data_IF_436912400983
#
_entry.id   IF_436912400983
#
_cell.length_a   1.000
_cell.length_b   1.000
_cell.length_c   1.000
_cell.angle_alpha   90.00
_cell.angle_beta   90.00
_cell.angle_gamma   90.00
#
_symmetry.space_group_name_H-M   'P 1'
#
loop_
_entity.id
_entity.type
_entity.pdbx_description
1 polymer ?
#
# COMPACT_ATOMS: atom_id res chain seq x y z
N UNK A 1 -10.52 -31.56 -0.75
CA UNK A 1 -11.13 -30.49 -1.45
C UNK A 1 -9.84 -29.57 -2.09
N UNK A 2 -9.52 -29.10 -3.11
CA UNK A 2 -8.97 -28.30 -3.56
C UNK A 2 -9.24 -27.19 -3.31
N UNK A 3 -8.44 -26.08 -2.78
CA UNK A 3 -8.52 -24.46 -2.48
C UNK A 3 -8.11 -23.88 -3.95
N UNK A 4 -8.79 -22.97 -4.43
CA UNK A 4 -8.37 -22.49 -6.06
C UNK A 4 -7.64 -20.89 -5.40
N UNK A 5 -6.44 -21.11 -6.06
CA UNK A 5 -5.65 -20.14 -5.76
C UNK A 5 -4.87 -19.32 -7.54
N UNK A 6 -4.85 -18.10 -7.18
CA UNK A 6 -4.76 -17.14 -8.05
C UNK A 6 -3.16 -16.80 -8.33
N UNK A 7 -2.54 -16.43 -9.82
CA UNK A 7 -0.99 -16.26 -9.59
C UNK A 7 -1.63 -14.62 -9.22
N UNK A 8 -1.05 -13.81 -8.68
CA UNK A 8 -1.15 -12.42 -8.26
C UNK A 8 -0.04 -11.92 -9.25
N UNK A 9 1.29 -12.30 -8.95
CA UNK A 9 2.61 -11.97 -9.72
C UNK A 9 3.44 -13.01 -10.06
N UNK A 10 4.32 -13.18 -11.28
CA UNK A 10 4.98 -14.45 -11.28
C UNK A 10 6.92 -13.19 -12.06
N UNK A 11 7.62 -13.70 -10.96
CA UNK A 11 8.96 -13.45 -11.27
C UNK A 11 9.88 -14.32 -11.62
N UNK A 12 10.92 -14.86 -12.36
CA UNK A 12 11.85 -15.90 -12.58
C UNK A 12 12.06 -15.80 -11.25
N UNK A 13 12.21 -16.89 -9.96
CA UNK A 13 12.41 -17.76 -8.79
C UNK A 13 11.58 -16.61 -7.84
N UNK A 14 10.64 -16.06 -8.06
CA UNK A 14 9.42 -15.67 -7.09
C UNK A 14 8.07 -15.60 -7.57
N UNK A 15 6.90 -16.36 -7.05
CA UNK A 15 5.80 -16.64 -7.43
C UNK A 15 5.07 -15.89 -6.48
N UNK A 16 4.28 -15.27 -6.12
CA UNK A 16 3.33 -14.52 -5.18
C UNK A 16 1.67 -15.60 -5.46
N UNK A 17 1.18 -16.29 -4.78
CA UNK A 17 0.11 -16.80 -5.24
C UNK A 17 -0.97 -16.07 -4.05
N UNK A 18 -2.48 -15.82 -4.40
CA UNK A 18 -3.32 -15.66 -3.34
C UNK A 18 -4.40 -16.73 -3.56
N UNK A 19 -4.75 -16.83 -2.09
CA UNK A 19 -5.45 -18.23 -2.11
C UNK A 19 -7.10 -17.35 -0.88
N UNK A 20 -8.03 -16.71 -1.88
CA UNK A 20 -9.07 -15.99 -1.33
C UNK A 20 -9.73 -17.18 0.05
N UNK A 21 -10.10 -18.14 -0.17
CA UNK A 21 -10.19 -18.92 0.37
C UNK A 21 -9.85 -20.07 1.55
N UNK A 22 -7.96 -18.97 1.92
CA UNK A 22 -7.69 -19.45 2.82
C UNK A 22 -7.64 -18.21 3.67
N UNK A 23 -8.38 -16.89 3.28
CA UNK A 23 -7.64 -15.23 3.96
C UNK A 23 -8.72 -15.10 5.75
N UNK A 24 -8.10 -15.30 6.45
CA UNK A 24 -7.76 -15.35 7.76
C UNK A 24 -7.89 -16.78 8.35
N UNK A 25 -8.01 -18.00 7.62
CA UNK A 25 -7.26 -18.45 8.75
C UNK A 25 -6.19 -19.53 8.46
N UNK A 26 -5.60 -19.18 9.64
CA UNK A 26 -4.38 -19.06 9.64
C UNK A 26 -3.63 -20.35 9.35
N UNK A 27 -4.11 -21.63 10.00
CA UNK A 27 -4.44 -23.06 10.41
C UNK A 27 -3.95 -23.56 8.96
N UNK A 28 -5.34 -23.24 7.86
CA UNK A 28 -5.71 -23.95 6.08
C UNK A 28 -4.03 -23.03 5.76
N UNK A 29 -3.73 -21.81 5.65
CA UNK A 29 -3.01 -21.07 5.40
C UNK A 29 -1.12 -22.17 6.01
N UNK A 30 -1.21 -22.25 7.08
CA UNK A 30 -0.05 -22.98 7.58
C UNK A 30 0.33 -24.27 6.95
N UNK A 31 -0.99 -25.03 7.09
CA UNK A 31 -0.97 -26.65 6.13
C UNK A 31 -0.84 -26.31 4.52
N UNK A 32 -1.03 -25.59 4.31
CA UNK A 32 -0.98 -25.18 2.59
C UNK A 32 0.67 -24.86 2.26
N UNK A 33 1.08 -24.03 3.26
CA UNK A 33 2.06 -23.39 2.61
C UNK A 33 3.42 -24.47 3.25
N UNK A 34 3.24 -25.23 4.10
CA UNK A 34 4.03 -26.64 4.66
C UNK A 34 3.97 -27.66 3.45
N UNK A 35 2.75 -27.49 2.94
CA UNK A 35 2.94 -28.94 1.69
C UNK A 35 3.50 -28.18 0.90
N UNK A 36 3.30 -27.13 0.65
CA UNK A 36 4.61 -26.44 -0.94
C UNK A 36 5.87 -26.51 -0.56
N UNK A 37 6.33 -25.97 0.88
CA UNK A 37 7.62 -26.36 1.36
C UNK A 37 8.20 -27.50 1.06
N UNK A 38 7.51 -28.59 0.82
CA UNK A 38 8.16 -29.83 0.82
C UNK A 38 8.64 -30.41 -0.84
N UNK A 39 7.93 -29.77 -1.78
CA UNK A 39 7.90 -29.65 -2.73
C UNK A 39 9.48 -29.79 -3.20
N UNK A 40 9.65 -30.37 -4.00
CA UNK A 40 11.58 -30.36 -4.30
C UNK A 40 11.69 -28.99 -5.45
N UNK A 41 12.64 -28.42 -5.58
CA UNK A 41 13.61 -27.00 -5.80
C UNK A 41 12.55 -25.71 -5.07
N UNK A 42 11.76 -25.60 -4.13
CA UNK A 42 11.05 -24.44 -3.67
C UNK A 42 12.36 -24.19 -2.29
N UNK A 43 12.86 -23.26 -2.40
CA UNK A 43 13.81 -22.20 -1.57
C UNK A 43 13.31 -21.96 0.03
N UNK A 44 11.77 -21.29 -0.31
CA UNK A 44 10.97 -20.77 0.84
C UNK A 44 9.73 -20.27 0.69
N UNK A 45 9.03 -20.55 1.55
CA UNK A 45 7.62 -20.59 1.20
C UNK A 45 7.55 -19.25 3.10
N UNK A 46 6.58 -18.53 1.85
CA UNK A 46 5.65 -17.36 3.37
C UNK A 46 4.49 -17.42 2.95
N UNK A 47 3.85 -17.18 4.09
CA UNK A 47 2.21 -16.76 4.17
C UNK A 47 1.82 -15.48 5.04
N UNK A 48 0.57 -14.80 4.53
CA UNK A 48 0.12 -14.11 5.12
C UNK A 48 -1.28 -14.01 5.54
N UNK A 49 -1.69 -14.16 6.41
CA UNK A 49 -3.09 -15.13 6.93
C UNK A 49 -4.27 -14.10 6.89
N UNK A 50 -3.91 -12.93 6.89
CA UNK A 50 -4.70 -11.14 7.01
C UNK A 50 -5.33 -11.22 5.15
N UNK A 51 -4.14 -11.79 4.74
CA UNK A 51 -4.47 -11.11 3.05
C UNK A 51 -4.81 -11.92 2.45
N UNK A 52 -4.37 -13.59 2.90
CA UNK A 52 -4.59 -14.83 2.18
C UNK A 52 -3.80 -14.53 0.85
N UNK A 53 -2.75 -14.68 1.20
CA UNK A 53 -1.37 -14.18 0.41
C UNK A 53 -0.19 -15.48 0.56
N UNK A 54 0.11 -16.24 -0.54
CA UNK A 54 1.09 -17.60 -0.11
C UNK A 54 2.51 -16.84 -1.36
N UNK A 55 3.77 -16.65 -0.64
CA UNK A 55 5.03 -15.80 -1.75
C UNK A 55 5.78 -17.12 -1.29
N UNK A 56 6.40 -17.73 -2.86
CA UNK A 56 7.06 -18.51 -3.08
C UNK A 56 8.30 -18.33 -3.93
N UNK A 57 9.49 -19.09 -3.40
CA UNK A 57 10.77 -18.52 -3.75
C UNK A 57 11.34 -19.58 -4.31
N UNK A 58 11.54 -19.73 -5.67
CA UNK A 58 12.14 -21.15 -6.13
C UNK A 58 12.89 -21.10 -7.11
N UNK A 59 13.99 -22.02 -7.39
CA UNK A 59 15.27 -22.06 -7.78
C UNK A 59 15.05 -21.78 -9.61
N UNK A 60 14.94 -20.99 -10.13
CA UNK A 60 14.85 -20.41 -11.33
C UNK A 60 15.88 -21.16 -12.37
N UNK A 61 16.54 -21.95 -11.59
CA UNK A 61 17.64 -23.05 -12.78
C UNK A 61 16.90 -24.22 -13.01
N UNK A 62 16.22 -24.74 -11.63
CA UNK A 62 15.03 -26.00 -12.60
C UNK A 62 14.40 -25.83 -12.78
N UNK A 63 13.28 -24.70 -12.21
CA UNK A 63 11.74 -24.57 -13.14
C UNK A 63 11.88 -23.28 -14.01
N UNK A 64 12.65 -23.19 -15.30
CA UNK A 64 12.44 -22.22 -16.26
C UNK A 64 11.31 -21.84 -16.71
N UNK A 65 10.25 -22.21 -16.61
CA UNK A 65 8.97 -22.40 -17.19
C UNK A 65 8.12 -21.96 -16.08
N UNK A 66 6.59 -21.16 -15.94
CA UNK A 66 5.89 -20.83 -14.56
C UNK A 66 5.19 -22.08 -14.97
N UNK A 67 4.97 -22.88 -15.91
CA UNK A 67 4.05 -24.20 -16.45
C UNK A 67 4.99 -25.36 -15.97
N UNK A 68 6.23 -25.65 -15.87
CA UNK A 68 7.11 -26.81 -15.08
C UNK A 68 7.01 -26.62 -13.96
N UNK A 69 6.57 -25.60 -13.07
CA UNK A 69 6.75 -25.02 -11.70
C UNK A 69 4.83 -25.63 -11.39
N UNK A 70 3.85 -25.52 -11.95
CA UNK A 70 2.86 -25.26 -11.89
C UNK A 70 2.57 -27.44 -12.04
N UNK A 71 3.62 -27.64 -12.82
CA UNK A 71 2.98 -29.27 -12.55
C UNK A 71 3.93 -30.17 -11.69
N UNK A 72 4.94 -29.45 -10.67
CA UNK A 72 5.88 -29.95 -9.70
C UNK A 72 5.12 -29.79 -8.54
N UNK A 73 4.53 -28.52 -8.91
CA UNK A 73 3.02 -28.45 -7.49
C UNK A 73 2.14 -29.04 -7.26
N UNK A 74 1.56 -29.26 -8.38
CA UNK A 74 0.91 -30.27 -8.84
C UNK A 74 0.84 -31.72 -8.40
N UNK A 75 1.62 -32.13 -8.47
CA UNK A 75 2.52 -33.61 -8.35
C UNK A 75 2.83 -33.44 -6.80
N UNK A 76 3.07 -32.53 -6.15
CA UNK A 76 3.30 -32.27 -4.37
C UNK A 76 1.85 -32.48 -4.11
N UNK A 77 1.63 -33.03 -3.23
CA UNK A 77 -0.13 -33.57 -2.65
C UNK A 77 -0.36 -32.18 -1.62
N UNK A 78 -0.23 -31.02 -2.62
CA UNK A 78 -0.80 -29.56 -2.05
C UNK A 78 -2.41 -29.59 -2.67
N UNK A 79 -2.88 -29.26 -1.45
CA UNK A 79 -4.76 -29.12 -2.39
C UNK A 79 -5.14 -27.74 -2.60
N UNK A 80 -4.29 -27.28 -3.19
CA UNK A 80 -4.14 -26.14 -4.13
C UNK A 80 -4.57 -26.71 -5.68
N UNK A 81 -5.53 -26.15 -6.17
CA UNK A 81 -5.95 -25.86 -7.68
C UNK A 81 -5.12 -24.28 -8.18
N UNK A 82 -4.05 -24.45 -9.09
CA UNK A 82 -3.64 -23.47 -9.30
C UNK A 82 -4.55 -22.89 -10.83
N UNK A 83 -5.30 -21.78 -11.04
CA UNK A 83 -5.96 -21.37 -11.98
C UNK A 83 -4.97 -19.71 -12.36
N UNK A 84 -4.69 -20.12 -14.23
CA UNK A 84 -4.19 -18.99 -14.01
C UNK A 84 -5.00 -17.86 -15.00
N UNK A 85 -5.95 -17.84 -14.87
CA UNK A 85 -7.19 -17.36 -15.53
C UNK A 85 -7.41 -16.48 -13.74
N UNK A 86 -7.37 -15.15 -13.74
CA UNK A 86 -7.83 -14.20 -12.82
C UNK A 86 -9.51 -14.71 -12.86
N UNK A 87 -10.14 -15.11 -11.50
CA UNK A 87 -11.29 -15.47 -11.48
C UNK A 87 -11.87 -14.27 -11.70
N UNK A 88 -12.90 -14.33 -13.03
CA UNK A 88 -13.86 -13.18 -13.83
C UNK A 88 -14.63 -13.37 -12.07
N UNK A 89 -15.06 -12.30 -11.27
CA UNK A 89 -14.94 -12.15 -9.63
C UNK A 89 -16.16 -12.10 -9.61
N UNK A 90 -17.19 -13.60 -10.05
CA UNK A 90 -18.21 -13.84 -9.78
C UNK A 90 -18.57 -14.07 -7.98
N UNK A 91 -19.12 -13.01 -7.63
CA UNK A 91 -19.68 -12.64 -6.36
C UNK A 91 -20.76 -13.58 -6.08
N UNK A 92 -21.35 -15.01 -6.72
CA UNK A 92 -21.85 -16.05 -6.25
C UNK A 92 -20.66 -17.27 -5.69
N UNK A 93 -20.01 -17.12 -5.60
CA UNK A 93 -19.32 -18.40 -4.49
C UNK A 93 -18.75 -17.68 -3.30
N UNK A 94 -19.45 -17.02 -2.52
CA UNK A 94 -18.76 -16.94 -1.28
C UNK A 94 -18.31 -18.04 -0.40
N UNK A 95 -16.64 -18.06 -0.32
CA UNK A 95 -16.30 -19.15 0.99
C UNK A 95 -16.69 -18.86 1.97
N UNK A 96 -16.55 -19.53 3.15
CA UNK A 96 -17.03 -19.96 4.04
C UNK A 96 -15.95 -18.88 5.12
N UNK A 97 -15.98 -17.50 4.90
CA UNK A 97 -15.12 -16.52 5.59
C UNK A 97 -15.87 -15.48 6.49
N UNK A 98 -16.39 -15.97 7.35
CA UNK A 98 -17.23 -15.17 8.29
C UNK A 98 -17.12 -15.62 9.73
N UNK A 99 -16.24 -16.48 9.98
CA UNK A 99 -15.80 -16.98 11.63
C UNK A 99 -14.96 -15.62 11.48
N UNK A 100 -15.03 -15.52 12.97
CA UNK A 100 -13.88 -14.03 13.59
C UNK A 100 -14.59 -12.85 13.46
N UNK A 101 -15.18 -12.26 12.44
CA UNK A 101 -15.39 -10.96 12.32
C UNK A 101 -16.85 -10.31 13.15
N UNK A 102 -16.14 -9.56 14.63
CA UNK A 102 -17.25 -8.45 15.44
C UNK A 102 -18.39 -8.65 14.26
N UNK A 103 -19.51 -8.47 14.51
CA UNK A 103 -20.79 -7.84 13.80
C UNK A 103 -20.86 -6.09 13.65
N UNK A 104 -20.15 -5.56 14.08
CA UNK A 104 -19.30 -4.31 14.05
C UNK A 104 -18.68 -3.58 12.64
N UNK A 105 -17.76 -4.55 12.75
CA UNK A 105 -16.29 -4.78 12.42
C UNK A 105 -17.01 -5.14 10.13
N UNK A 106 -18.04 -5.98 10.37
CA UNK A 106 -18.62 -6.31 9.07
C UNK A 106 -19.58 -4.90 8.50
N UNK A 107 -20.65 -4.22 9.50
CA UNK A 107 -21.11 -3.48 9.02
C UNK A 107 -20.04 -2.07 8.34
N UNK A 108 -18.71 -1.78 9.08
CA UNK A 108 -18.09 -0.98 8.75
C UNK A 108 -17.55 -1.32 7.44
N UNK A 109 -16.77 -2.22 7.69
CA UNK A 109 -16.20 -3.27 5.75
C UNK A 109 -17.10 -2.86 4.83
N UNK A 110 -18.54 -3.34 5.04
CA UNK A 110 -19.69 -3.11 3.68
C UNK A 110 -19.32 -1.71 3.72
N UNK A 111 -19.58 -0.83 4.71
CA UNK A 111 -19.91 0.23 4.14
C UNK A 111 -19.08 1.01 3.41
N UNK A 112 -17.47 0.71 3.61
CA UNK A 112 -16.28 1.28 2.85
C UNK A 112 -16.83 1.02 1.82
N UNK A 113 -16.64 -0.32 1.53
CA UNK A 113 -16.98 -0.86 -0.04
C UNK A 113 -17.77 -0.28 -0.41
N UNK A 114 -19.18 0.06 -0.33
CA UNK A 114 -20.01 0.45 -0.72
C UNK A 114 -19.53 1.85 -1.47
N UNK A 115 -19.36 2.56 -0.58
CA UNK A 115 -18.96 4.42 -0.67
C UNK A 115 -17.73 3.98 -1.76
N UNK A 116 -16.92 3.29 -1.60
CA UNK A 116 -15.65 2.95 -2.46
C UNK A 116 -15.89 2.58 -4.45
N UNK A 117 -17.26 1.65 -4.48
CA UNK A 117 -17.48 0.80 -5.43
C UNK A 117 -18.61 2.39 -5.98
N UNK A 118 -19.46 3.01 -5.40
CA UNK A 118 -20.06 3.94 -5.93
C UNK A 118 -19.33 5.43 -6.73
N UNK A 119 -18.06 5.40 -5.87
CA UNK A 119 -17.23 6.23 -5.96
C UNK A 119 -16.68 6.10 -7.67
N UNK A 120 -16.14 4.74 -7.63
CA UNK A 120 -15.21 4.26 -8.99
C UNK A 120 -16.34 4.68 -10.17
N UNK A 121 -17.74 3.97 -9.97
CA UNK A 121 -18.36 3.96 -11.08
C UNK A 121 -19.00 5.67 -11.58
N UNK A 122 -18.97 6.29 -10.46
CA UNK A 122 -19.04 7.60 -10.52
C UNK A 122 -17.87 8.49 -11.52
N UNK A 123 -16.99 7.61 -11.31
CA UNK A 123 -15.06 8.37 -11.38
C UNK A 123 -14.68 7.65 -12.85
N UNK A 124 -15.84 6.98 -13.72
CA UNK A 124 -15.04 6.07 -14.73
C UNK A 124 -13.93 4.86 -14.92
N UNK A 125 -13.85 4.83 -12.76
CA UNK A 125 -13.04 3.97 -12.28
C UNK A 125 -11.34 4.60 -12.44
N UNK A 126 -11.36 5.91 -12.88
CA UNK A 126 -10.01 6.40 -12.58
C UNK A 126 -9.63 7.05 -11.36
N UNK A 127 -10.68 7.18 -10.19
CA UNK A 127 -10.34 7.66 -9.28
C UNK A 127 -11.28 6.89 -7.83
N UNK A 128 -10.84 6.06 -6.69
CA UNK A 128 -11.02 5.61 -5.91
C UNK A 128 -11.03 6.37 -4.42
N UNK A 129 -11.35 6.03 -3.47
CA UNK A 129 -11.97 6.51 -2.04
C UNK A 129 -10.09 6.95 -1.78
N UNK A 130 -9.82 5.77 -2.07
CA UNK A 130 -7.94 6.06 -1.62
C UNK A 130 -7.43 7.29 -1.91
N UNK A 131 -7.36 7.84 -2.82
CA UNK A 131 -7.33 9.17 -3.33
C UNK A 131 -7.74 9.91 -3.05
N UNK A 132 -9.10 10.64 -3.31
CA UNK A 132 -9.80 11.19 -2.43
C UNK A 132 -9.23 11.36 -0.97
N UNK A 133 -9.88 10.67 -0.33
CA UNK A 133 -9.22 10.71 1.55
C UNK A 133 -7.80 11.84 1.56
N UNK A 134 -6.80 11.20 0.55
CA UNK A 134 -6.11 12.57 1.68
C UNK A 134 -5.98 13.42 0.92
N UNK A 135 -6.38 13.80 -0.40
CA UNK A 135 -6.76 15.13 -1.49
C UNK A 135 -8.36 15.87 -0.55
N UNK A 136 -8.71 15.17 -0.07
CA UNK A 136 -9.71 16.27 0.86
C UNK A 136 -9.26 16.33 1.86
N UNK A 137 -8.21 15.69 2.67
CA UNK A 137 -7.49 16.75 3.70
C UNK A 137 -6.40 18.00 3.68
N UNK A 138 -6.36 17.22 2.79
CA UNK A 138 -4.59 18.10 2.12
C UNK A 138 -5.53 19.69 1.90
N UNK A 139 -6.93 19.61 0.82
CA UNK A 139 -7.52 20.65 1.14
C UNK A 139 -7.94 21.61 2.03
N UNK A 140 -8.72 20.47 2.55
CA UNK A 140 -8.83 21.37 4.22
C UNK A 140 -7.89 21.95 4.70
N UNK A 141 -6.97 21.13 4.75
CA UNK A 141 -5.79 21.89 6.21
C UNK A 141 -5.38 23.10 4.71
N UNK A 142 -5.03 23.00 3.74
CA UNK A 142 -4.90 24.32 2.94
C UNK A 142 -6.11 25.51 3.40
N UNK A 143 -7.10 25.00 3.37
CA UNK A 143 -8.31 25.96 3.81
C UNK A 143 -8.29 26.24 4.71
N UNK A 144 -7.77 25.19 5.93
CA UNK A 144 -8.02 25.89 7.42
C UNK A 144 -6.68 26.96 7.48
N UNK A 145 -5.10 26.66 6.91
CA UNK A 145 -4.56 27.91 6.70
C UNK A 145 -4.50 28.90 6.41
N UNK A 146 -5.89 29.12 5.22
CA UNK A 146 -6.60 30.46 4.84
C UNK A 146 -7.05 31.07 6.25
N UNK A 147 -7.59 30.51 7.18
CA UNK A 147 -8.50 31.02 8.37
C UNK A 147 -7.42 31.12 9.72
N UNK A 148 -6.39 30.64 9.62
CA UNK A 148 -5.11 31.34 10.72
C UNK A 148 -4.57 32.66 10.14
N UNK A 149 -4.90 33.51 10.26
CA UNK A 149 -4.86 35.15 9.93
C UNK A 149 -3.66 35.55 10.78
N UNK A 150 -2.73 34.67 11.47
CA UNK A 150 -1.47 35.08 12.53
C UNK A 150 -0.18 34.35 11.16
N UNK A 151 0.73 36.10 10.68
CA UNK A 151 1.79 35.85 9.94
C UNK A 151 2.48 34.51 10.75
N UNK A 152 3.03 33.66 10.44
CA UNK A 152 3.76 32.77 11.01
C UNK A 152 5.02 32.86 11.71
N UNK A 153 5.53 33.17 12.56
CA UNK A 153 6.03 33.58 14.09
C UNK A 153 7.68 33.22 13.13
N UNK A 154 8.32 32.79 12.29
CA UNK A 154 9.31 32.71 12.19
C UNK A 154 9.49 33.82 10.78
N UNK A 155 8.07 33.93 10.24
CA UNK A 155 8.53 35.22 9.25
C UNK A 155 8.78 36.42 10.01
N UNK A 156 7.87 36.81 11.13
CA UNK A 156 8.37 37.31 11.80
C UNK A 156 9.48 37.77 12.27
N UNK A 157 9.87 36.76 13.27
CA UNK A 157 11.58 36.65 13.48
C UNK A 157 12.80 36.99 12.25
N UNK A 158 12.33 36.55 11.72
CA UNK A 158 13.07 36.91 9.78
C UNK A 158 13.07 37.84 9.59
N UNK A 159 11.79 38.85 9.68
CA UNK A 159 11.51 40.31 9.51
C UNK A 159 12.59 41.13 10.46
N UNK A 160 12.42 40.45 12.02
CA UNK A 160 12.84 41.46 12.72
C UNK A 160 14.57 41.28 13.02
N UNK A 161 14.85 39.77 12.44
CA UNK A 161 16.66 39.67 12.46
C UNK A 161 16.94 40.29 11.10
N UNK A 162 16.56 40.89 10.41
CA UNK A 162 16.89 41.38 8.96
C UNK A 162 16.82 42.89 9.37
N UNK A 163 16.03 43.22 10.16
CA UNK A 163 15.88 45.04 10.05
C UNK A 163 17.12 45.16 11.57
N UNK A 164 16.64 44.27 12.24
CA UNK A 164 18.48 44.12 13.48
C UNK A 164 20.19 44.36 12.50
N UNK A 165 19.94 43.15 11.61
CA UNK A 165 21.29 43.60 10.84
C UNK A 165 21.39 44.69 10.42
N UNK A 166 20.26 45.41 9.66
CA UNK A 166 20.61 46.36 8.48
C UNK A 166 21.22 47.50 9.41
N UNK A 167 20.03 47.66 10.63
CA UNK A 167 20.50 48.66 11.72
C UNK A 167 21.85 48.43 12.39
N UNK A 168 22.12 47.32 12.32
CA UNK A 168 23.62 46.94 12.88
C UNK A 168 24.68 47.34 11.88
N UNK A 169 24.36 47.25 10.53
CA UNK A 169 25.26 47.96 9.53
C UNK A 169 25.31 48.81 8.80
N UNK A 170 24.52 49.73 9.25
CA UNK A 170 23.77 51.02 8.89
C UNK A 170 25.51 51.92 8.88
N UNK A 171 25.75 52.88 7.87
CA UNK A 171 26.67 53.44 8.12
C UNK A 171 26.80 54.53 8.74
N UNK A 172 27.58 55.06 9.70
CA UNK A 172 27.76 55.78 11.20
C UNK A 172 27.32 57.25 10.44
N UNK A 173 26.59 58.31 10.72
CA UNK A 173 27.25 59.53 10.40
C UNK A 173 28.24 59.84 10.21
N UNK A 174 29.50 59.46 11.31
CA UNK A 174 30.91 59.92 11.58
C UNK A 174 31.63 59.08 9.86
N UNK A 175 31.28 57.94 9.39
CA UNK A 175 31.48 57.23 8.26
C UNK A 175 30.84 57.86 6.98
N UNK A 176 30.03 58.40 7.27
CA UNK A 176 29.56 59.87 5.79
C UNK A 176 30.00 61.07 6.06
N UNK A 177 30.48 62.09 6.49
CA UNK A 177 30.90 62.67 7.03
C UNK A 177 32.59 62.56 6.49
N UNK A 178 33.65 61.67 6.57
CA UNK A 178 34.81 61.49 5.90
C UNK A 178 34.78 61.28 4.37
N UNK A 179 33.53 60.16 4.10
CA UNK A 179 33.50 60.12 2.60
C UNK A 179 32.93 61.19 1.74
N UNK A 180 32.48 62.44 2.93
CA UNK A 180 32.33 63.82 1.82
C UNK A 180 33.23 64.77 1.73
N UNK A 181 34.45 64.61 2.62
CA UNK A 181 35.05 65.29 3.00
C UNK A 181 37.07 64.98 1.93
N UNK A 182 36.18 63.88 0.99
CA UNK A 182 37.33 62.98 -0.08
C UNK A 182 36.66 63.47 -1.47
N UNK A 183 35.63 64.00 -1.35
CA UNK A 183 35.13 64.66 -2.85
C UNK A 183 35.32 65.75 -2.87
#
# INVERSE_FOLDING_TARGET
MALDAYVQHSLPGRLRLRVPAAKGEENELREISSAIAKTEGIEQVEYNPITGSILIQYSPQRYTDLHALEFGLSASAAPIAFNNSHPSYDSRQRPRYQRGRSIAARRVDAFFKEVDHEIRIASDNEIDLKFILPFGVAVLGLLALRYSSATPLWLTLLIFAFNAFLGLHAPTPADLQWASELE
#
